data_IF_059517359384
#
_entry.id   IF_059517359384
#
_cell.length_a   1.000
_cell.length_b   1.000
_cell.length_c   1.000
_cell.angle_alpha   90.00
_cell.angle_beta   90.00
_cell.angle_gamma   90.00
#
_symmetry.space_group_name_H-M   'P 1'
#
loop_
_entity.id
_entity.type
_entity.pdbx_description
1 polymer ?
#
# COMPACT_ATOMS: atom_id res chain seq x y z
N UNK A 1 -6.88 12.63 7.55
CA UNK A 1 -5.45 11.79 7.68
C UNK A 1 -4.27 12.23 7.37
N UNK A 2 -4.35 13.89 6.30
CA UNK A 2 -2.91 14.39 6.00
C UNK A 2 -2.15 15.01 7.19
N UNK A 3 -2.47 14.91 9.02
CA UNK A 3 -1.62 14.50 9.70
C UNK A 3 -0.25 13.58 10.43
N UNK A 4 -0.63 12.75 9.75
CA UNK A 4 -0.13 11.31 9.81
C UNK A 4 0.53 10.81 8.69
N UNK A 5 0.30 11.71 7.24
CA UNK A 5 1.47 11.12 6.24
C UNK A 5 2.16 12.63 5.76
N UNK A 6 2.50 13.01 7.06
CA UNK A 6 3.51 14.48 7.18
C UNK A 6 5.06 13.87 6.71
N UNK A 7 5.23 12.15 7.35
CA UNK A 7 6.67 12.25 7.05
C UNK A 7 7.04 11.99 5.25
N UNK A 8 8.54 12.87 5.20
CA UNK A 8 9.08 13.01 3.88
C UNK A 8 8.88 11.78 2.77
N UNK A 9 9.01 10.42 3.20
CA UNK A 9 8.26 9.45 2.52
C UNK A 9 7.30 9.35 1.94
N UNK A 10 5.94 9.73 2.50
CA UNK A 10 4.83 9.57 1.86
C UNK A 10 5.42 10.82 0.35
N UNK A 11 5.25 11.77 0.34
CA UNK A 11 5.94 12.68 -0.88
C UNK A 11 6.60 12.17 -1.73
N UNK A 12 7.85 11.58 -1.36
CA UNK A 12 8.74 10.93 -2.10
C UNK A 12 7.76 9.65 -2.81
N UNK A 13 7.03 9.35 -2.36
CA UNK A 13 6.02 7.98 -3.23
C UNK A 13 5.05 8.73 -3.46
N UNK A 14 4.64 9.45 -3.32
CA UNK A 14 3.77 10.99 -4.48
C UNK A 14 4.05 10.86 -5.98
N UNK A 15 5.07 11.27 -5.24
CA UNK A 15 5.71 12.01 -6.58
C UNK A 15 6.63 11.20 -8.00
N UNK A 16 6.97 9.80 -7.15
CA UNK A 16 7.10 8.62 -7.79
C UNK A 16 5.89 8.19 -8.55
N UNK A 17 5.07 7.88 -8.22
CA UNK A 17 3.57 7.64 -8.34
C UNK A 17 3.24 8.58 -9.63
N UNK A 18 2.83 9.40 -9.36
CA UNK A 18 2.58 10.32 -10.39
C UNK A 18 3.27 10.54 -11.55
N UNK A 19 4.07 10.35 -11.23
CA UNK A 19 5.73 10.37 -12.58
C UNK A 19 5.62 8.99 -13.47
N UNK A 20 5.38 7.99 -12.64
CA UNK A 20 5.12 6.90 -13.61
C UNK A 20 3.44 6.80 -13.72
N UNK A 21 2.33 7.83 -13.73
CA UNK A 21 1.25 7.65 -13.74
C UNK A 21 0.28 6.09 -13.30
N UNK A 22 1.22 5.65 -11.91
CA UNK A 22 0.15 4.49 -11.21
C UNK A 22 -0.06 5.25 -10.05
N UNK A 23 -1.79 4.74 -10.00
CA UNK A 23 -1.80 5.62 -8.95
C UNK A 23 -1.63 4.10 -7.80
N UNK A 24 -0.76 5.41 -5.88
CA UNK A 24 -0.74 4.51 -5.18
C UNK A 24 -1.42 4.79 -3.98
N UNK A 25 -1.49 3.73 -2.28
CA UNK A 25 -2.10 4.00 -1.79
C UNK A 25 -1.62 3.11 -0.82
N UNK A 26 -1.74 4.10 0.57
CA UNK A 26 -1.31 3.16 2.47
C UNK A 26 -2.43 2.22 2.52
N UNK A 27 -2.33 1.19 3.14
CA UNK A 27 -3.32 0.10 3.19
C UNK A 27 -2.96 -0.67 4.67
N UNK A 28 -4.08 -1.38 4.99
CA UNK A 28 -3.73 -2.49 5.71
C UNK A 28 -3.20 -1.80 7.34
N UNK A 29 -2.51 -2.60 7.77
CA UNK A 29 -2.27 -2.18 9.54
C UNK A 29 -1.97 -0.61 9.99
N UNK A 30 -1.17 0.02 8.82
CA UNK A 30 -0.52 1.45 9.11
C UNK A 30 -2.17 2.38 9.39
N UNK A 31 -3.02 2.17 8.48
CA UNK A 31 -4.33 2.78 7.98
C UNK A 31 -5.13 3.27 9.28
N UNK A 32 -5.02 1.40 9.89
CA UNK A 32 -5.95 1.25 11.18
C UNK A 32 -5.44 1.67 12.57
N UNK A 33 -4.05 1.47 12.22
CA UNK A 33 -3.29 1.90 13.53
C UNK A 33 -3.24 2.99 13.63
N UNK A 34 -2.88 4.27 12.95
CA UNK A 34 -2.95 5.51 12.89
C UNK A 34 -4.57 5.91 13.04
N UNK A 35 -5.71 5.43 12.49
CA UNK A 35 -7.01 5.76 12.97
C UNK A 35 -7.43 5.79 14.43
N UNK A 36 -6.92 5.18 15.04
CA UNK A 36 -6.60 4.59 16.45
C UNK A 36 -5.51 5.69 17.20
N UNK A 37 -4.94 6.37 16.23
CA UNK A 37 -3.86 7.38 17.02
C UNK A 37 -2.69 6.89 17.94
N UNK A 38 -2.14 5.13 17.16
CA UNK A 38 -0.95 4.44 17.73
C UNK A 38 -0.26 4.76 16.95
N UNK A 39 1.34 4.49 17.05
CA UNK A 39 2.21 5.19 16.23
C UNK A 39 2.95 3.96 15.70
N UNK A 40 2.53 3.97 14.30
CA UNK A 40 3.25 2.56 13.43
C UNK A 40 4.41 3.29 12.46
N UNK A 41 5.41 2.60 11.92
CA UNK A 41 6.42 2.58 11.30
C UNK A 41 6.59 1.89 9.67
N UNK A 42 5.84 0.78 9.76
CA UNK A 42 5.85 -0.11 8.78
C UNK A 42 4.37 0.15 8.09
N UNK A 43 4.87 0.49 6.64
CA UNK A 43 4.20 1.44 5.84
C UNK A 43 3.90 0.06 4.61
N UNK A 44 2.56 -0.29 4.84
CA UNK A 44 1.82 -1.06 3.18
C UNK A 44 1.46 -0.36 2.32
N UNK A 45 2.42 -0.52 1.24
CA UNK A 45 1.81 0.74 0.03
C UNK A 45 1.42 -0.41 -1.48
N UNK A 46 0.17 -0.05 -1.49
CA UNK A 46 -0.23 -0.82 -2.96
C UNK A 46 -0.38 -0.17 -3.95
N UNK A 47 0.10 -0.70 -5.01
CA UNK A 47 0.06 0.52 -6.40
C UNK A 47 -0.76 -0.67 -7.25
N UNK A 48 -1.47 0.24 -8.36
CA UNK A 48 -1.91 -0.40 -9.72
C UNK A 48 -0.78 -0.35 -10.33
N UNK A 49 -0.48 -1.78 -10.47
CA UNK A 49 1.07 -2.12 -11.53
C UNK A 49 1.71 -2.62 -10.61
N UNK A 50 2.93 -2.80 -10.92
CA UNK A 50 4.47 -3.05 -10.16
C UNK A 50 4.88 -2.03 -8.95
N UNK A 51 4.56 -2.68 -7.85
CA UNK A 51 5.11 -2.39 -6.85
C UNK A 51 7.02 -2.63 -6.60
N UNK A 52 7.13 -3.34 -7.11
CA UNK A 52 8.51 -3.50 -7.62
C UNK A 52 9.26 -2.24 -8.20
N UNK A 53 8.46 -1.86 -9.46
CA UNK A 53 9.07 -0.75 -10.15
C UNK A 53 8.81 0.57 -9.50
N UNK A 54 7.66 0.77 -8.92
CA UNK A 54 7.30 2.03 -7.83
C UNK A 54 8.46 2.25 -6.95
N UNK A 55 8.89 0.83 -6.16
CA UNK A 55 9.89 0.69 -5.10
C UNK A 55 11.02 1.00 -5.19
N UNK A 56 11.71 1.10 -6.49
CA UNK A 56 13.10 0.99 -7.52
C UNK A 56 12.92 2.70 -7.47
N UNK A 57 11.64 3.04 -8.36
CA UNK A 57 11.48 4.64 -8.50
C UNK A 57 11.53 5.39 -7.19
N UNK A 58 10.96 5.38 -5.96
CA UNK A 58 11.43 5.58 -4.82
C UNK A 58 12.38 5.94 -4.22
N UNK A 59 13.27 4.17 -4.47
CA UNK A 59 14.50 4.34 -4.15
C UNK A 59 15.54 5.43 -4.74
N UNK A 60 15.95 5.70 -6.02
CA UNK A 60 16.11 6.61 -6.93
C UNK A 60 16.31 8.05 -6.58
N UNK A 61 14.90 7.91 -6.26
CA UNK A 61 14.84 9.71 -5.74
C UNK A 61 14.99 9.98 -4.16
N UNK A 62 15.38 8.81 -3.60
CA UNK A 62 15.97 8.67 -2.09
C UNK A 62 17.61 9.17 -1.95
N UNK A 63 18.04 8.27 -3.04
CA UNK A 63 19.16 8.25 -3.81
C UNK A 63 20.11 7.42 -3.71
N UNK A 64 21.23 6.89 -4.12
CA UNK A 64 22.07 5.88 -4.53
C UNK A 64 22.31 4.91 -3.70
N UNK A 65 22.36 4.74 -2.46
CA UNK A 65 22.81 4.24 -1.41
C UNK A 65 21.36 3.11 -1.05
N UNK A 66 20.31 3.57 -1.09
CA UNK A 66 19.21 3.01 -0.84
C UNK A 66 18.81 1.81 -0.84
N UNK A 67 18.98 0.85 -0.53
CA UNK A 67 18.65 -0.60 -1.28
C UNK A 67 17.60 -1.05 -1.24
N UNK A 68 16.64 -1.73 -2.06
CA UNK A 68 15.61 -2.29 -2.29
C UNK A 68 15.85 -3.72 -2.15
N UNK A 69 15.42 -4.62 -1.47
CA UNK A 69 14.86 -5.73 -1.16
C UNK A 69 13.88 -6.18 -2.28
N UNK A 70 13.96 -7.14 -2.96
CA UNK A 70 13.18 -7.68 -3.67
C UNK A 70 12.43 -9.37 -3.40
N UNK A 71 11.26 -9.58 -3.64
CA UNK A 71 10.52 -10.69 -3.35
C UNK A 71 9.59 -11.05 -4.39
N UNK A 72 10.48 -11.71 -5.42
CA UNK A 72 10.29 -12.26 -6.90
C UNK A 72 8.57 -13.11 -6.52
N UNK A 73 8.95 -14.28 -5.92
CA UNK A 73 8.01 -15.10 -5.28
C UNK A 73 6.40 -14.24 -5.33
N UNK A 74 7.04 -13.44 -4.20
CA UNK A 74 5.45 -12.50 -3.54
C UNK A 74 5.29 -11.22 -4.36
N UNK A 75 5.96 -11.16 -5.46
CA UNK A 75 6.29 -9.32 -6.71
C UNK A 75 6.10 -8.43 -5.33
N UNK A 76 6.75 -8.20 -4.08
CA UNK A 76 6.69 -6.92 -3.33
C UNK A 76 8.11 -7.11 -3.35
N UNK A 77 8.00 -5.71 -3.08
CA UNK A 77 9.63 -5.10 -2.62
C UNK A 77 9.58 -4.21 -1.77
N UNK A 78 10.77 -4.54 -1.06
CA UNK A 78 10.89 -3.31 0.76
C UNK A 78 11.86 -2.42 0.48
N UNK A 79 11.65 -1.24 1.13
CA UNK A 79 13.34 -0.57 1.27
C UNK A 79 12.62 0.17 2.60
N UNK A 80 13.75 0.64 3.13
CA UNK A 80 13.99 1.41 4.88
C UNK A 80 14.24 2.63 3.89
N UNK A 81 13.72 3.74 4.93
CA UNK A 81 14.10 5.41 4.84
C UNK A 81 13.84 5.78 6.01
N UNK A 82 14.78 6.07 7.01
CA UNK A 82 15.23 6.66 8.28
C UNK A 82 14.55 5.76 8.88
N UNK A 83 13.55 5.95 9.93
CA UNK A 83 13.05 4.93 11.05
C UNK A 83 11.41 4.07 9.97
N UNK A 84 11.50 4.26 9.51
CA UNK A 84 10.45 3.36 8.03
C UNK A 84 10.51 2.32 7.54
N UNK A 85 10.07 1.61 7.45
CA UNK A 85 10.34 0.40 6.37
C UNK A 85 8.99 0.04 6.12
N UNK A 86 9.31 0.19 4.58
CA UNK A 86 7.94 0.59 3.59
C UNK A 86 7.93 -0.97 2.70
N UNK A 87 6.79 -1.57 2.70
CA UNK A 87 7.00 -3.02 1.54
C UNK A 87 5.98 -1.81 0.22
N UNK A 88 6.11 -2.55 -0.60
CA UNK A 88 5.68 -2.25 -2.37
C UNK A 88 5.05 -3.24 -2.57
N UNK A 89 3.58 -3.42 -2.94
CA UNK A 89 2.97 -4.56 -3.60
C UNK A 89 1.88 -4.22 -4.62
N UNK A 90 1.97 -4.71 -5.56
CA UNK A 90 1.34 -4.37 -6.84
C UNK A 90 -0.50 -4.99 -6.64
N UNK A 91 -1.20 -4.28 -6.51
CA UNK A 91 -2.36 -4.83 -6.65
C UNK A 91 -3.13 -5.50 -7.66
N UNK A 92 -3.52 -7.04 -6.86
CA UNK A 92 -3.75 -8.09 -7.40
C UNK A 92 -5.02 -9.06 -7.32
N UNK A 93 -5.82 -9.27 -8.49
CA UNK A 93 -6.55 -10.11 -8.42
C UNK A 93 -6.47 -11.91 -8.07
N UNK A 94 -7.22 -12.49 -6.94
CA UNK A 94 -6.81 -13.48 -6.90
C UNK A 94 -7.92 -14.67 -7.54
N UNK A 95 -7.76 -15.52 -7.70
CA UNK A 95 -8.88 -16.96 -8.22
C UNK A 95 -8.22 -17.72 -7.77
N UNK A 96 -9.50 -18.67 -6.65
CA UNK A 96 -9.35 -19.78 -6.29
C UNK A 96 -9.57 -21.14 -7.08
N UNK A 97 -9.02 -21.98 -7.77
CA UNK A 97 -9.79 -23.39 -7.63
C UNK A 97 -10.15 -24.25 -6.91
N UNK A 98 -11.33 -24.44 -7.18
CA UNK A 98 -11.62 -25.42 -5.89
C UNK A 98 -10.86 -26.76 -5.57
N UNK A 99 -9.67 -27.10 -6.35
CA UNK A 99 -9.39 -28.31 -5.86
C UNK A 99 -7.23 -27.83 -5.71
N UNK A 100 -7.35 -26.16 -5.68
CA UNK A 100 -5.97 -25.95 -5.23
C UNK A 100 -6.11 -24.81 -4.06
N UNK A 101 -5.39 -24.73 -3.06
CA UNK A 101 -5.13 -23.78 -2.29
C UNK A 101 -4.21 -22.79 -2.13
N UNK A 102 -3.43 -22.80 -3.82
CA UNK A 102 -2.84 -21.96 -4.23
C UNK A 102 -3.33 -21.22 -5.08
N UNK A 103 -3.88 -19.62 -5.05
CA UNK A 103 -4.80 -18.81 -5.95
C UNK A 103 -3.79 -18.71 -7.48
N UNK A 104 -4.36 -18.49 -8.36
CA UNK A 104 -3.38 -17.44 -9.31
C UNK A 104 -3.97 -16.11 -9.40
N UNK A 105 -2.61 -15.30 -9.41
CA UNK A 105 -2.80 -14.01 -9.34
C UNK A 105 -2.36 -13.49 -10.48
N UNK A 106 -2.97 -12.39 -10.70
CA UNK A 106 -3.14 -11.55 -11.70
C UNK A 106 -3.21 -10.18 -11.03
N UNK A 107 -2.64 -8.92 -12.52
CA UNK A 107 -2.42 -8.08 -12.06
C UNK A 107 -4.44 -7.32 -11.79
N UNK A 108 -4.24 -6.84 -10.60
CA UNK A 108 -5.97 -6.41 -10.47
C UNK A 108 -6.06 -4.96 -10.26
N UNK A 109 -7.18 -4.59 -9.68
CA UNK A 109 -7.71 -3.31 -9.32
C UNK A 109 -7.99 -2.83 -8.02
N UNK A 110 -7.57 -1.85 -7.02
CA UNK A 110 -7.74 -1.86 -5.85
C UNK A 110 -8.87 -2.48 -5.10
N UNK A 111 -9.98 -2.46 -5.91
CA UNK A 111 -11.08 -3.49 -5.42
C UNK A 111 -10.79 -4.49 -5.18
N UNK A 112 -9.89 -5.22 -6.25
CA UNK A 112 -9.67 -6.59 -6.33
C UNK A 112 -8.71 -7.13 -4.96
N UNK A 113 -8.01 -6.32 -4.78
CA UNK A 113 -6.95 -6.35 -3.88
C UNK A 113 -7.43 -6.26 -2.46
N UNK A 114 -8.56 -5.32 -2.53
CA UNK A 114 -9.03 -5.07 -1.25
C UNK A 114 -10.50 -6.45 -1.02
N UNK A 115 -10.80 -6.95 -1.91
CA UNK A 115 -11.94 -7.88 -1.71
C UNK A 115 -11.14 -9.09 -1.50
N UNK A 116 -9.71 -9.55 -1.28
CA UNK A 116 -9.02 -10.72 -1.17
C UNK A 116 -8.84 -10.81 0.50
N UNK A 117 -9.19 -9.35 0.69
CA UNK A 117 -8.74 -9.52 2.59
C UNK A 117 -9.53 -10.01 3.57
N UNK A 118 -9.08 -10.31 4.55
CA UNK A 118 -9.97 -11.46 5.28
C UNK A 118 -11.42 -10.38 6.71
N UNK A 119 -10.72 -9.31 6.51
CA UNK A 119 -11.34 -8.22 7.37
C UNK A 119 -11.39 -6.94 6.71
N UNK A 120 -12.93 -6.30 6.64
CA UNK A 120 -13.26 -4.63 6.18
C UNK A 120 -12.03 -4.14 6.81
N UNK A 121 -11.58 -3.68 8.08
CA UNK A 121 -10.63 -3.05 8.54
C UNK A 121 -9.27 -3.09 7.96
N UNK A 122 -8.60 -3.84 7.66
CA UNK A 122 -7.74 -4.05 6.73
C UNK A 122 -7.81 -3.88 5.08
N UNK A 123 -9.31 -3.52 4.99
CA UNK A 123 -8.92 -2.83 3.57
C UNK A 123 -9.34 -1.49 3.49
N UNK A 124 -9.25 -0.69 4.46
CA UNK A 124 -9.13 0.65 4.62
C UNK A 124 -7.91 0.82 3.54
N UNK A 125 -8.03 2.01 2.74
CA UNK A 125 -6.93 2.39 2.03
C UNK A 125 -6.77 4.08 2.12
N UNK A 126 -4.98 5.07 1.73
CA UNK A 126 -5.63 6.16 2.12
C UNK A 126 -5.19 6.78 0.55
N UNK A 127 -4.97 7.66 -0.34
CA UNK A 127 -4.57 8.19 -1.47
C UNK A 127 -3.44 8.51 -1.30
N UNK A 128 -2.06 8.08 -2.05
CA UNK A 128 -1.12 9.29 -2.32
C UNK A 128 -0.45 9.76 -3.53
N UNK A 129 -1.44 9.74 -4.18
CA UNK A 129 -1.36 10.92 -5.38
C UNK A 129 -2.28 11.80 -4.85
N UNK A 130 -1.52 13.26 -5.92
CA UNK A 130 -1.96 14.35 -5.48
C UNK A 130 -2.94 14.66 -5.70
N UNK A 131 -3.76 14.06 -6.50
CA UNK A 131 -5.09 14.60 -6.73
C UNK A 131 -6.40 13.82 -5.78
N UNK A 132 -5.91 12.61 -4.79
CA UNK A 132 -6.71 12.06 -3.79
C UNK A 132 -5.68 11.91 -2.40
N UNK A 133 -4.22 12.85 -2.44
CA UNK A 133 -3.48 12.62 -0.96
C UNK A 133 -4.20 12.96 0.05
N UNK A 134 -4.13 11.78 0.95
CA UNK A 134 -4.32 11.86 2.35
C UNK A 134 -6.11 11.40 2.47
N UNK A 135 -6.86 11.20 0.95
CA UNK A 135 -8.25 10.82 0.88
C UNK A 135 -8.42 9.19 1.51
N UNK A 136 -9.18 8.72 2.52
CA UNK A 136 -9.56 7.46 2.83
C UNK A 136 -10.43 6.61 1.72
N UNK A 137 -10.16 5.66 1.45
CA UNK A 137 -11.04 4.83 0.65
C UNK A 137 -11.58 3.40 1.64
N UNK A 138 -13.01 3.84 2.00
CA UNK A 138 -13.44 2.74 2.51
C UNK A 138 -14.80 1.99 1.94
N UNK A 139 -14.13 1.17 0.64
CA UNK A 139 -15.33 0.33 0.38
C UNK A 139 -16.39 -0.27 0.78
N UNK A 140 -15.56 -1.08 2.22
CA UNK A 140 -16.39 -1.80 2.99
C UNK A 140 -17.06 -1.57 4.57
N UNK A 141 -16.69 -0.39 4.51
CA UNK A 141 -17.39 -0.02 5.78
C UNK A 141 -16.62 0.33 6.78
N UNK A 142 -15.26 -0.16 6.74
CA UNK A 142 -14.37 -0.58 7.82
C UNK A 142 -14.21 0.45 9.02
N UNK A 143 -14.30 1.31 8.73
CA UNK A 143 -14.75 2.51 9.71
C UNK A 143 -15.46 1.96 10.71
N UNK A 144 -16.90 1.83 10.45
CA UNK A 144 -18.12 1.68 11.51
C UNK A 144 -17.76 0.24 12.01
N UNK A 145 -17.15 -1.04 11.14
CA UNK A 145 -16.93 -2.11 12.15
C UNK A 145 -15.77 -1.59 13.36
N UNK A 146 -14.72 -0.52 12.92
CA UNK A 146 -13.78 -0.28 14.12
C UNK A 146 -14.48 0.30 14.96
N UNK A 147 -16.05 1.30 15.17
CA UNK A 147 -16.55 2.06 16.48
C UNK A 147 -17.76 0.76 16.84
N UNK A 148 -17.45 -0.34 16.28
CA UNK A 148 -18.73 -1.12 16.91
C UNK A 148 -17.92 -2.25 17.84
N UNK A 149 -16.86 -1.57 17.65
CA UNK A 149 -16.19 -2.55 19.13
C UNK A 149 -15.50 -2.24 20.41
#
# INVERSE_FOLDING_TARGET
MEKHIQHPIFRIIEEAADEMHVDAYVIGGYVRDIILNRPCKDVDVVTIGSGIALAKAVAERIGRNTKVSVFKNFGTAMLKYQDYEIEFVGARKESYNRDSRKPIVEDGTLEDDQNRRDFTINALAIGLNKSNYGKILDPFGGLNDMEKK
#
